data_IF_681023007930
#
_entry.id   IF_681023007930
#
_cell.length_a   1.000
_cell.length_b   1.000
_cell.length_c   1.000
_cell.angle_alpha   90.00
_cell.angle_beta   90.00
_cell.angle_gamma   90.00
#
_symmetry.space_group_name_H-M   'P 1'
#
loop_
_entity.id
_entity.type
_entity.pdbx_description
1 polymer ?
#
# COMPACT_ATOMS: atom_id res chain seq x y z
N UNK A 1 -26.09 28.15 36.51
CA UNK A 1 -25.48 28.04 34.92
C UNK A 1 -25.67 26.95 34.23
N UNK A 2 -26.46 27.15 33.02
CA UNK A 2 -27.00 26.31 32.45
C UNK A 2 -26.28 26.08 30.87
N UNK A 3 -25.17 24.20 30.81
CA UNK A 3 -24.65 24.82 29.72
C UNK A 3 -25.60 24.02 28.63
N UNK A 4 -26.08 24.50 27.32
CA UNK A 4 -27.04 23.99 26.48
C UNK A 4 -26.16 24.21 25.23
N UNK A 5 -25.37 23.03 25.30
CA UNK A 5 -24.51 23.25 23.96
C UNK A 5 -25.52 22.67 22.65
N UNK A 6 -24.99 23.66 21.85
CA UNK A 6 -26.03 24.25 20.48
C UNK A 6 -26.07 22.44 19.94
N UNK A 7 -27.80 21.90 20.04
CA UNK A 7 -27.61 20.72 19.61
C UNK A 7 -28.95 21.48 18.87
N UNK A 8 -29.00 20.86 17.35
CA UNK A 8 -30.22 21.30 16.34
C UNK A 8 -31.11 21.20 16.51
N UNK A 9 -32.87 21.77 16.24
CA UNK A 9 -33.69 21.52 16.55
C UNK A 9 -34.37 20.17 15.55
N UNK A 10 -34.77 19.37 16.22
CA UNK A 10 -35.42 17.99 15.54
C UNK A 10 -35.64 18.05 13.83
N UNK A 11 -36.53 18.67 13.82
CA UNK A 11 -37.09 19.52 12.74
C UNK A 11 -36.20 19.67 11.44
N UNK A 12 -34.95 20.39 11.71
CA UNK A 12 -33.53 20.53 10.56
C UNK A 12 -32.91 19.52 10.53
N UNK A 13 -32.99 18.13 11.47
CA UNK A 13 -32.52 17.16 11.02
C UNK A 13 -33.21 16.00 10.49
N UNK A 14 -34.50 15.96 10.43
CA UNK A 14 -35.25 15.51 9.46
C UNK A 14 -35.30 16.17 8.24
N UNK A 15 -35.18 17.44 7.98
CA UNK A 15 -35.71 18.41 6.42
C UNK A 15 -34.06 18.04 6.21
N UNK A 16 -32.81 17.88 6.56
CA UNK A 16 -31.46 17.29 6.22
C UNK A 16 -31.47 16.40 5.71
N UNK A 17 -31.61 15.26 6.35
CA UNK A 17 -32.13 14.07 6.36
C UNK A 17 -32.73 13.86 4.79
N UNK A 18 -33.90 14.34 4.72
CA UNK A 18 -35.05 13.88 3.30
C UNK A 18 -34.47 15.00 2.25
N UNK A 19 -33.56 16.39 2.62
CA UNK A 19 -32.87 16.38 1.90
C UNK A 19 -31.56 15.75 0.72
N UNK A 20 -31.24 15.13 1.49
CA UNK A 20 -29.83 14.08 1.26
C UNK A 20 -30.40 12.55 0.83
N UNK A 21 -31.34 12.22 1.09
CA UNK A 21 -32.32 11.23 0.53
C UNK A 21 -32.91 11.20 -0.83
N UNK A 22 -33.82 12.59 -0.79
CA UNK A 22 -34.00 13.39 -2.15
C UNK A 22 -32.84 13.59 -3.28
N UNK A 23 -32.07 13.62 -2.70
CA UNK A 23 -30.73 14.05 -3.56
C UNK A 23 -29.99 12.65 -4.32
N UNK A 24 -29.86 12.02 -3.03
CA UNK A 24 -29.91 9.97 -3.77
C UNK A 24 -30.29 9.70 -4.59
N UNK A 25 -31.62 9.85 -4.20
CA UNK A 25 -32.64 9.21 -5.24
C UNK A 25 -32.63 10.00 -7.06
N UNK A 26 -32.75 11.37 -6.97
CA UNK A 26 -32.56 11.96 -7.91
C UNK A 26 -30.61 12.11 -9.16
N UNK A 27 -29.98 11.68 -8.25
CA UNK A 27 -28.08 11.85 -8.91
C UNK A 27 -27.59 10.87 -8.37
N UNK A 28 -28.13 9.55 -8.80
CA UNK A 28 -27.09 8.69 -8.07
C UNK A 28 -25.28 8.36 -8.50
N UNK A 29 -24.95 9.21 -9.80
CA UNK A 29 -23.82 9.37 -9.90
C UNK A 29 -23.01 10.21 -9.12
N UNK A 30 -23.85 11.79 -8.61
CA UNK A 30 -22.70 12.13 -7.67
C UNK A 30 -22.69 11.57 -6.33
N UNK A 31 -23.25 10.89 -5.78
CA UNK A 31 -22.76 10.14 -4.28
C UNK A 31 -21.60 9.40 -4.63
N UNK A 32 -21.05 8.80 -5.90
CA UNK A 32 -20.20 7.58 -6.16
C UNK A 32 -19.06 8.45 -5.87
N UNK A 33 -18.81 9.37 -5.74
CA UNK A 33 -17.20 10.11 -5.24
C UNK A 33 -17.95 10.71 -3.93
N UNK A 34 -19.02 10.64 -3.07
CA UNK A 34 -18.77 10.61 -1.71
C UNK A 34 -19.13 9.28 -1.29
N UNK A 35 -19.40 7.91 -1.33
CA UNK A 35 -19.22 7.05 -1.29
C UNK A 35 -17.51 6.42 -1.43
N UNK A 36 -17.32 6.76 -1.75
CA UNK A 36 -15.59 6.62 -2.38
C UNK A 36 -14.49 7.60 -1.21
N UNK A 37 -14.91 8.67 -0.66
CA UNK A 37 -14.53 9.86 0.21
C UNK A 37 -15.33 9.13 1.70
N UNK A 38 -15.92 8.45 1.83
CA UNK A 38 -16.57 8.05 3.25
C UNK A 38 -16.31 6.36 3.14
N UNK A 39 -15.08 6.44 3.36
CA UNK A 39 -14.70 4.94 3.85
C UNK A 39 -15.58 4.22 4.99
N UNK A 40 -15.90 4.96 5.32
CA UNK A 40 -16.66 4.91 6.86
C UNK A 40 -18.08 3.95 6.79
N UNK A 41 -18.76 4.62 5.41
CA UNK A 41 -19.59 3.60 4.76
C UNK A 41 -19.73 2.23 4.39
N UNK A 42 -18.44 1.79 3.94
CA UNK A 42 -18.17 0.75 3.66
C UNK A 42 -18.06 -0.42 5.18
N UNK A 43 -17.07 0.38 5.85
CA UNK A 43 -17.01 -0.46 7.36
C UNK A 43 -18.65 -0.67 7.61
N UNK A 44 -19.78 -0.19 7.47
CA UNK A 44 -20.70 -0.47 8.20
C UNK A 44 -21.25 -2.15 7.59
N UNK A 45 -20.42 -2.65 7.00
CA UNK A 45 -20.36 -4.13 6.00
C UNK A 45 -19.95 -5.17 6.92
N UNK A 46 -19.40 -5.97 7.85
CA UNK A 46 -18.20 -6.59 8.62
C UNK A 46 -17.67 -7.50 7.58
N UNK A 47 -18.21 -7.73 6.36
CA UNK A 47 -17.70 -8.23 5.65
C UNK A 47 -16.34 -7.50 3.94
N UNK A 48 -16.84 -6.32 4.29
CA UNK A 48 -16.20 -5.19 3.64
C UNK A 48 -14.63 -4.85 4.41
N UNK A 49 -14.45 -5.09 5.96
CA UNK A 49 -13.92 -4.94 6.85
C UNK A 49 -12.71 -5.55 6.33
N UNK A 50 -12.80 -6.74 6.17
CA UNK A 50 -11.63 -7.62 6.17
C UNK A 50 -10.77 -7.53 4.62
N UNK A 51 -11.90 -7.65 3.75
CA UNK A 51 -11.72 -7.21 2.54
C UNK A 51 -10.66 -5.99 2.01
N UNK A 52 -10.75 -4.59 2.89
CA UNK A 52 -10.08 -3.56 2.53
C UNK A 52 -8.89 -4.00 2.95
N UNK A 53 -8.96 -4.58 4.09
CA UNK A 53 -7.63 -4.61 4.98
C UNK A 53 -6.80 -5.76 4.26
N UNK A 54 -7.25 -6.91 3.72
CA UNK A 54 -6.52 -8.14 2.81
C UNK A 54 -5.97 -7.05 1.67
N UNK A 55 -6.69 -6.26 0.61
CA UNK A 55 -5.96 -5.22 -0.57
C UNK A 55 -5.43 -4.79 -0.63
N UNK A 56 -5.29 -3.84 1.02
CA UNK A 56 -3.90 -2.79 1.30
C UNK A 56 -2.59 -4.10 2.20
N UNK A 57 -3.05 -4.82 2.62
CA UNK A 57 -2.20 -6.01 3.05
C UNK A 57 -1.18 -6.35 1.80
N UNK A 58 -2.56 -6.57 0.59
CA UNK A 58 -1.76 -7.10 -0.14
C UNK A 58 -0.78 -6.25 -1.17
N UNK A 59 -1.02 -4.87 -1.07
CA UNK A 59 0.01 -3.80 -1.55
C UNK A 59 1.09 -3.47 -0.59
N UNK A 60 1.02 -3.73 0.62
CA UNK A 60 2.12 -2.92 1.50
C UNK A 60 2.86 -3.94 1.68
N UNK A 61 2.52 -5.48 1.75
CA UNK A 61 3.57 -7.02 1.82
C UNK A 61 4.61 -7.22 0.58
N UNK A 62 4.40 -6.82 -0.24
CA UNK A 62 5.70 -6.84 -1.29
C UNK A 62 6.56 -5.51 -1.18
N UNK A 63 6.09 -4.38 -1.35
CA UNK A 63 6.41 -3.26 -0.50
C UNK A 63 7.32 -3.41 0.13
N UNK A 64 7.06 -3.74 1.56
CA UNK A 64 7.89 -4.16 2.98
C UNK A 64 8.78 -4.90 2.59
N UNK A 65 8.38 -6.23 1.90
CA UNK A 65 9.52 -7.25 1.72
C UNK A 65 10.55 -7.39 1.02
N UNK A 66 10.43 -6.29 -0.29
CA UNK A 66 11.77 -5.76 -1.33
C UNK A 66 12.41 -4.91 -0.23
N UNK A 67 11.72 -4.05 0.91
CA UNK A 67 12.68 -2.64 1.31
C UNK A 67 13.54 -3.74 2.00
N UNK A 68 12.80 -4.53 3.08
CA UNK A 68 13.38 -5.69 4.02
C UNK A 68 14.67 -6.86 3.28
N UNK A 69 14.59 -7.10 2.25
CA UNK A 69 15.45 -7.87 1.37
C UNK A 69 16.52 -7.19 0.99
N UNK A 70 16.34 -5.63 0.51
CA UNK A 70 17.04 -4.89 -0.02
C UNK A 70 18.25 -4.68 1.19
N UNK A 71 17.36 -4.19 2.09
CA UNK A 71 18.44 -3.56 3.51
C UNK A 71 19.06 -4.74 4.14
N UNK A 72 18.48 -5.70 4.66
CA UNK A 72 19.31 -7.18 4.87
C UNK A 72 19.99 -8.06 4.56
N UNK A 73 19.12 -8.64 3.14
CA UNK A 73 19.72 -9.36 2.44
C UNK A 73 20.96 -9.11 1.37
N UNK A 74 20.77 -7.71 0.43
CA UNK A 74 21.83 -6.98 -0.66
C UNK A 74 22.51 -6.31 -0.11
N UNK A 75 22.29 -5.43 0.92
CA UNK A 75 23.41 -4.74 1.20
C UNK A 75 23.74 -4.93 2.50
N UNK A 76 23.17 -5.76 3.51
CA UNK A 76 23.66 -6.11 4.79
C UNK A 76 23.61 -5.18 5.76
N UNK A 77 22.84 -4.55 5.93
CA UNK A 77 22.51 -3.48 7.19
C UNK A 77 23.81 -2.39 6.79
N UNK A 78 24.46 -2.27 5.10
CA UNK A 78 25.90 -0.93 4.97
C UNK A 78 24.67 -0.37 3.96
N UNK A 79 24.00 1.36 4.32
CA UNK A 79 23.72 2.20 3.38
C UNK A 79 24.54 3.76 3.37
N UNK A 80 24.86 4.27 2.61
CA UNK A 80 25.37 5.53 2.64
C UNK A 80 24.34 6.56 2.54
N UNK A 81 24.61 6.94 3.71
CA UNK A 81 23.38 8.75 3.69
C UNK A 81 23.83 10.02 2.79
N UNK A 82 24.70 9.47 2.30
CA UNK A 82 25.08 10.73 1.83
C UNK A 82 25.42 10.62 0.25
N UNK A 83 24.85 9.49 -0.37
CA UNK A 83 24.54 9.28 -1.54
C UNK A 83 23.15 8.72 -1.86
N UNK A 84 22.10 8.94 -0.60
CA UNK A 84 21.46 8.69 -0.74
C UNK A 84 20.35 10.00 -1.54
N UNK A 85 21.48 11.40 -0.70
CA UNK A 85 20.55 12.69 -0.69
C UNK A 85 21.32 13.42 -1.82
N UNK A 86 21.97 12.51 -3.41
CA UNK A 86 22.57 13.14 -4.31
C UNK A 86 22.57 12.76 -5.36
N UNK A 87 22.12 13.23 -6.29
CA UNK A 87 21.23 12.73 -7.80
C UNK A 87 22.40 12.51 -8.87
N UNK A 88 23.82 11.97 -8.26
CA UNK A 88 24.48 11.98 -9.62
C UNK A 88 24.22 10.17 -9.79
N UNK A 89 24.73 10.02 -11.75
CA UNK A 89 24.90 9.44 -12.33
C UNK A 89 25.92 8.45 -12.00
N UNK A 90 26.95 8.66 -10.92
CA UNK A 90 28.04 8.02 -10.78
C UNK A 90 27.59 7.25 -8.82
N UNK A 91 26.38 6.86 -8.78
CA UNK A 91 26.07 6.68 -7.18
C UNK A 91 25.60 5.37 -7.17
N UNK A 92 25.94 4.34 -6.12
CA UNK A 92 25.25 3.25 -5.55
C UNK A 92 23.92 3.34 -5.96
N UNK A 93 23.03 4.52 -5.87
CA UNK A 93 21.45 3.98 -6.24
C UNK A 93 21.10 4.82 -7.52
N UNK A 94 21.97 4.90 -8.52
CA UNK A 94 21.99 5.39 -9.89
C UNK A 94 21.84 4.24 -10.61
N UNK A 95 20.66 3.61 -10.17
CA UNK A 95 20.48 2.61 -10.77
C UNK A 95 20.45 2.95 -12.45
N UNK A 96 19.01 2.53 -13.12
CA UNK A 96 18.84 3.06 -14.69
C UNK A 96 17.66 4.28 -14.44
N UNK A 97 18.63 5.35 -14.77
CA UNK A 97 17.77 6.95 -14.67
C UNK A 97 17.45 7.45 -13.47
N UNK A 98 17.83 6.69 -11.84
CA UNK A 98 17.46 7.03 -10.95
C UNK A 98 16.48 6.11 -10.16
N UNK A 99 16.37 5.15 -11.03
CA UNK A 99 15.17 4.04 -10.50
C UNK A 99 15.60 2.63 -10.45
N UNK A 100 15.50 1.96 -9.43
CA UNK A 100 15.78 0.28 -9.32
C UNK A 100 14.43 -0.24 -10.77
N UNK A 101 14.35 -0.73 -11.96
CA UNK A 101 13.79 -1.46 -12.81
C UNK A 101 13.32 -2.72 -12.59
N UNK A 102 14.48 -3.48 -11.54
CA UNK A 102 14.09 -4.85 -10.80
C UNK A 102 13.07 -4.59 -9.52
N UNK A 103 13.18 -3.57 -8.88
CA UNK A 103 12.28 -3.56 -7.39
C UNK A 103 11.10 -3.52 -8.47
N UNK A 104 10.88 -2.32 -9.12
CA UNK A 104 9.28 -1.77 -9.82
C UNK A 104 8.93 -3.90 -10.55
N UNK A 105 9.74 -4.48 -11.12
CA UNK A 105 9.40 -5.35 -11.79
C UNK A 105 8.82 -6.53 -10.86
N UNK A 106 9.27 -6.54 -10.08
CA UNK A 106 9.16 -7.75 -8.53
C UNK A 106 8.26 -7.25 -7.74
N UNK A 107 7.76 -6.24 -7.54
CA UNK A 107 7.10 -5.55 -6.91
C UNK A 107 5.49 -5.69 -7.74
N UNK A 108 5.68 -5.12 -9.07
CA UNK A 108 4.38 -6.18 -9.87
C UNK A 108 3.71 -7.02 -9.53
N UNK A 109 5.24 -8.05 -9.87
CA UNK A 109 4.73 -9.59 -9.85
C UNK A 109 3.91 -10.05 -8.63
N UNK A 110 4.73 -9.36 -7.98
CA UNK A 110 4.14 -10.18 -6.01
C UNK A 110 3.04 -9.47 -6.04
N UNK A 111 2.27 -8.31 -6.30
CA UNK A 111 1.22 -7.84 -5.95
C UNK A 111 -0.02 -8.42 -7.02
N UNK A 112 0.52 -8.99 -8.17
CA UNK A 112 -0.29 -9.26 -9.06
C UNK A 112 -0.70 -11.00 -8.27
N UNK A 113 0.40 -11.60 -7.86
CA UNK A 113 0.11 -12.97 -7.38
C UNK A 113 -0.33 -13.17 -5.52
N UNK A 114 -0.19 -11.83 -5.08
CA UNK A 114 -1.12 -11.87 -3.71
C UNK A 114 -2.59 -11.48 -4.37
N UNK A 115 -2.73 -10.58 -5.26
CA UNK A 115 -4.01 -10.63 -5.67
C UNK A 115 -4.74 -11.45 -5.96
N UNK A 116 -4.22 -12.11 -6.83
CA UNK A 116 -4.83 -13.52 -7.39
C UNK A 116 -5.18 -14.19 -6.48
N UNK A 117 -4.61 -14.44 -5.49
CA UNK A 117 -4.56 -15.29 -4.29
C UNK A 117 -5.42 -15.05 -3.35
N UNK A 118 -6.03 -13.89 -3.26
CA UNK A 118 -7.21 -13.06 -2.55
C UNK A 118 -8.75 -13.16 -3.49
N UNK A 119 -8.79 -13.13 -4.81
CA UNK A 119 -9.60 -13.09 -5.64
C UNK A 119 -10.04 -14.37 -5.58
N UNK A 120 -9.35 -15.56 -5.08
CA UNK A 120 -9.65 -16.83 -5.53
C UNK A 120 -10.42 -17.46 -4.37
N UNK A 121 -11.64 -17.54 -4.38
CA UNK A 121 -12.58 -17.99 -3.57
C UNK A 121 -11.82 -19.79 -2.82
N UNK A 122 -11.14 -20.09 -3.83
CA UNK A 122 -10.63 -21.79 -3.50
C UNK A 122 -9.82 -21.59 -2.49
N UNK A 123 -9.07 -20.45 -1.97
CA UNK A 123 -7.88 -20.18 -0.65
C UNK A 123 -8.22 -19.61 0.09
N UNK A 124 -9.62 -19.67 0.85
CA UNK A 124 -10.20 -18.89 1.98
C UNK A 124 -9.57 -19.40 2.94
N UNK A 125 -9.25 -20.82 3.49
CA UNK A 125 -8.23 -21.02 4.18
C UNK A 125 -6.68 -20.11 4.88
N UNK A 126 -6.03 -19.95 3.13
CA UNK A 126 -4.94 -19.50 3.36
C UNK A 126 -5.25 -17.96 3.12
N UNK A 127 -6.16 -16.83 2.70
CA UNK A 127 -6.43 -15.99 2.44
C UNK A 127 -5.80 -14.74 3.39
N UNK A 128 -5.56 -15.02 4.94
CA UNK A 128 -4.86 -15.04 5.54
C UNK A 128 -3.07 -14.79 6.03
N UNK A 129 -2.48 -16.19 5.16
CA UNK A 129 -1.58 -15.66 4.45
C UNK A 129 -0.93 -15.49 3.30
N UNK A 130 -2.19 -14.33 2.37
CA UNK A 130 -1.86 -13.98 1.07
C UNK A 130 -0.13 -12.90 1.58
N UNK A 131 -0.46 -12.52 2.37
CA UNK A 131 0.43 -11.18 2.93
C UNK A 131 1.86 -11.39 2.51
N UNK A 132 1.98 -13.13 3.53
CA UNK A 132 3.04 -13.87 3.65
C UNK A 132 3.89 -14.28 2.32
N UNK A 133 2.67 -15.18 1.25
CA UNK A 133 2.57 -15.48 0.07
C UNK A 133 3.35 -14.53 -0.50
N UNK A 134 2.67 -13.37 -0.81
CA UNK A 134 3.15 -12.14 -2.05
C UNK A 134 4.15 -11.19 -1.55
N UNK A 135 4.56 -10.94 0.02
CA UNK A 135 5.94 -10.57 0.72
C UNK A 135 6.48 -11.76 0.53
N UNK A 136 6.94 -13.15 0.60
CA UNK A 136 7.68 -14.38 0.44
C UNK A 136 8.09 -14.47 -1.09
N UNK A 137 7.48 -14.42 -1.92
CA UNK A 137 7.69 -13.94 -3.32
C UNK A 137 8.51 -12.88 -3.73
N UNK A 138 8.01 -11.85 -3.21
CA UNK A 138 8.87 -10.64 -3.76
C UNK A 138 9.91 -10.82 -3.00
N UNK A 139 10.76 -11.37 -1.72
CA UNK A 139 11.67 -11.20 -0.96
C UNK A 139 12.83 -12.36 -1.72
N UNK A 140 11.99 -13.29 -2.31
CA UNK A 140 12.86 -14.55 -3.17
C UNK A 140 12.96 -14.08 -4.29
N UNK A 141 11.94 -13.43 -4.90
CA UNK A 141 12.85 -13.04 -6.58
C UNK A 141 13.68 -11.96 -6.47
N UNK A 142 13.30 -11.04 -5.35
CA UNK A 142 14.26 -9.33 -5.76
C UNK A 142 15.73 -9.77 -4.78
N UNK A 143 15.44 -10.99 -3.82
CA UNK A 143 16.67 -11.81 -3.52
C UNK A 143 17.65 -12.10 -4.31
N UNK A 144 17.03 -12.99 -5.09
CA UNK A 144 17.43 -13.91 -6.32
C UNK A 144 18.41 -13.08 -7.58
N UNK A 145 17.53 -12.00 -8.24
CA UNK A 145 18.13 -11.28 -8.62
C UNK A 145 19.07 -9.92 -8.71
N UNK A 146 18.69 -9.79 -7.09
CA UNK A 146 19.43 -8.45 -6.87
C UNK A 146 20.98 -8.66 -6.13
N UNK A 147 20.96 -9.94 -5.57
CA UNK A 147 22.47 -10.39 -5.27
C UNK A 147 23.47 -10.72 -6.32
N UNK A 148 22.73 -10.61 -7.33
CA UNK A 148 24.11 -10.89 -8.77
C UNK A 148 24.13 -9.58 -9.09
N UNK A 149 23.30 -8.58 -8.76
CA UNK A 149 23.49 -7.23 -9.10
C UNK A 149 23.63 -6.39 -7.72
N UNK A 150 24.47 -6.76 -6.99
CA UNK A 150 25.55 -6.20 -6.13
C UNK A 150 26.46 -5.37 -6.54
N UNK A 151 26.19 -4.46 -7.33
CA UNK A 151 27.14 -3.25 -7.37
C UNK A 151 28.32 -3.03 -6.46
N UNK A 152 29.55 -3.42 -6.76
CA UNK A 152 30.35 -2.55 -5.94
C UNK A 152 30.61 -1.56 -5.27
N UNK A 153 30.00 -1.39 -3.83
CA UNK A 153 30.38 -0.25 -2.72
C UNK A 153 32.11 -0.37 -2.61
N UNK A 154 32.46 0.38 -3.65
CA UNK A 154 33.89 0.85 -3.88
C UNK A 154 33.90 1.93 -2.43
N UNK A 155 34.73 0.69 -1.71
CA UNK A 155 35.55 2.03 -0.47
C UNK A 155 36.25 3.02 -1.61
N UNK A 156 35.94 4.29 -0.68
CA UNK A 156 36.25 5.74 -0.94
C UNK A 156 36.88 6.34 0.41
N UNK A 157 37.69 7.17 0.21
CA UNK A 157 38.79 7.29 1.77
C UNK A 157 38.39 8.32 2.53
N UNK A 158 38.61 8.12 3.81
CA UNK A 158 38.53 8.79 5.12
C UNK A 158 39.06 10.11 4.26
N UNK A 159 38.80 11.97 4.66
CA UNK A 159 38.98 12.83 4.79
C UNK A 159 38.93 13.48 5.87
#
# INVERSE_FOLDING_TARGET
MSNKSKRFPPEFRERAARMVLEEEKNHPSRWSGAVIMTPWNLYARPELIHLTLDVLATFIGPLIAILLTDYYIVRRGVIDVSALYRSQSNLPYWYHNGINPVAILVMVIAVIVGSAVVFMPALEPIHNLSLFIGGGIAALLYGIIMRRHSYRLTTFPSS
#
